data_IF_362384596358
#
_entry.id   IF_362384596358
#
_cell.length_a   1.000
_cell.length_b   1.000
_cell.length_c   1.000
_cell.angle_alpha   90.00
_cell.angle_beta   90.00
_cell.angle_gamma   90.00
#
_symmetry.space_group_name_H-M   'P 1'
#
loop_
_entity.id
_entity.type
_entity.pdbx_description
1 polymer ?
#
# COMPACT_ATOMS: atom_id res chain seq x y z
N UNK A 1 -48.93 32.41 2.16
CA UNK A 1 -48.00 31.34 2.07
C UNK A 1 -47.00 31.34 1.28
N UNK A 2 -45.34 31.76 2.31
CA UNK A 2 -43.94 32.45 1.71
C UNK A 2 -42.89 32.72 2.90
N UNK A 3 -43.23 32.24 3.97
CA UNK A 3 -42.66 32.65 5.08
C UNK A 3 -41.57 30.94 5.30
N UNK A 4 -41.59 29.93 4.37
CA UNK A 4 -40.40 28.96 4.59
C UNK A 4 -39.35 29.05 3.81
N UNK A 5 -38.97 29.50 2.73
CA UNK A 5 -38.23 29.69 1.48
C UNK A 5 -36.79 29.96 2.17
N UNK A 6 -36.70 31.04 2.68
CA UNK A 6 -35.26 31.18 2.86
C UNK A 6 -34.43 30.61 4.17
N UNK A 7 -35.27 30.15 4.98
CA UNK A 7 -34.69 29.19 5.68
C UNK A 7 -34.52 27.66 5.53
N UNK A 8 -35.36 27.13 4.63
CA UNK A 8 -35.18 26.06 4.16
C UNK A 8 -34.05 26.04 3.38
N UNK A 9 -33.78 26.94 2.65
CA UNK A 9 -32.02 27.14 1.72
C UNK A 9 -30.93 27.37 2.76
N UNK A 10 -30.90 27.77 3.56
CA UNK A 10 -29.77 28.29 4.64
C UNK A 10 -29.65 26.48 5.02
N UNK A 11 -30.49 25.54 5.30
CA UNK A 11 -30.78 24.19 5.50
C UNK A 11 -29.98 23.52 5.14
N UNK A 12 -29.95 23.42 4.08
CA UNK A 12 -29.80 23.16 2.48
C UNK A 12 -28.45 23.67 2.24
N UNK A 13 -28.19 24.35 2.45
CA UNK A 13 -26.72 25.26 2.33
C UNK A 13 -25.79 25.02 2.81
N UNK A 14 -26.14 24.66 4.45
CA UNK A 14 -25.55 24.60 5.70
C UNK A 14 -25.11 22.96 5.48
N UNK A 15 -26.20 22.19 5.07
CA UNK A 15 -25.75 21.00 5.27
C UNK A 15 -24.91 19.75 4.05
N UNK A 16 -25.21 20.67 2.63
CA UNK A 16 -24.04 20.81 1.59
C UNK A 16 -22.51 21.13 1.89
N UNK A 17 -22.56 22.44 2.91
CA UNK A 17 -21.46 22.79 3.02
C UNK A 17 -20.38 22.04 4.37
N UNK A 18 -21.55 21.21 5.40
CA UNK A 18 -21.08 20.09 6.74
C UNK A 18 -20.07 18.75 5.56
N UNK A 19 -21.22 18.17 4.89
CA UNK A 19 -20.82 17.06 3.76
C UNK A 19 -19.51 17.51 2.88
N UNK A 20 -19.54 18.57 2.00
CA UNK A 20 -18.68 19.17 1.72
C UNK A 20 -16.74 18.66 1.95
N UNK A 21 -16.94 19.37 3.37
CA UNK A 21 -16.15 19.52 4.82
C UNK A 21 -15.70 18.24 5.14
N UNK A 22 -16.64 17.05 5.38
CA UNK A 22 -16.37 15.85 5.67
C UNK A 22 -15.72 15.04 4.55
N UNK A 23 -15.97 14.78 3.42
CA UNK A 23 -15.50 14.33 2.41
C UNK A 23 -14.32 14.71 2.38
N UNK A 24 -13.91 16.35 2.06
CA UNK A 24 -12.77 16.29 1.89
C UNK A 24 -11.76 15.79 2.95
N UNK A 25 -12.23 16.11 4.07
CA UNK A 25 -11.76 15.53 5.40
C UNK A 25 -11.33 13.89 5.40
N UNK A 26 -12.25 13.36 4.79
CA UNK A 26 -12.14 11.95 4.70
C UNK A 26 -10.95 11.62 3.49
N UNK A 27 -11.23 12.35 2.58
CA UNK A 27 -10.25 11.66 1.32
C UNK A 27 -8.79 12.31 1.47
N UNK A 28 -8.76 13.29 2.53
CA UNK A 28 -7.46 14.01 3.21
C UNK A 28 -6.87 12.95 4.08
N UNK A 29 -7.73 12.61 4.68
CA UNK A 29 -7.46 11.35 5.90
C UNK A 29 -6.91 9.84 5.44
N UNK A 30 -8.06 9.50 4.21
CA UNK A 30 -7.23 8.42 3.49
C UNK A 30 -5.74 8.49 2.75
N UNK A 31 -5.42 9.64 2.30
CA UNK A 31 -4.35 10.04 1.50
C UNK A 31 -3.09 9.91 2.50
N UNK A 32 -3.47 10.27 4.02
CA UNK A 32 -2.09 10.47 4.90
C UNK A 32 -1.97 9.09 5.26
N UNK A 33 -3.23 8.57 5.36
CA UNK A 33 -3.08 6.88 5.78
C UNK A 33 -2.24 5.99 4.62
N UNK A 34 -2.87 6.41 3.53
CA UNK A 34 -2.36 5.86 2.35
C UNK A 34 -0.73 6.15 2.50
N UNK A 35 -0.48 7.32 2.68
CA UNK A 35 0.94 7.80 2.79
C UNK A 35 2.11 6.94 3.85
N UNK A 36 1.12 6.58 5.16
CA UNK A 36 2.03 6.54 6.04
C UNK A 36 2.34 5.11 6.32
N UNK A 37 1.00 4.25 5.63
CA UNK A 37 1.83 2.78 5.28
C UNK A 37 2.74 2.48 4.73
N UNK A 38 2.60 3.61 3.72
CA UNK A 38 4.12 3.79 2.39
C UNK A 38 5.50 3.85 3.49
N UNK A 39 5.32 4.72 4.62
CA UNK A 39 6.45 4.73 4.77
C UNK A 39 6.87 4.24 6.28
N UNK A 40 5.56 3.12 6.57
CA UNK A 40 6.47 1.99 7.48
C UNK A 40 7.67 1.45 7.18
N UNK A 41 8.71 1.80 7.35
CA UNK A 41 9.81 1.69 6.92
C UNK A 41 10.32 0.20 7.44
N UNK A 42 11.15 -0.87 6.14
CA UNK A 42 11.24 -2.12 6.66
C UNK A 42 12.26 -1.92 7.55
N UNK A 43 11.48 -3.02 8.95
CA UNK A 43 12.03 -2.94 10.16
C UNK A 43 13.85 -3.45 9.62
N UNK A 44 14.80 -2.38 9.76
CA UNK A 44 16.21 -3.10 9.42
C UNK A 44 16.27 -3.90 10.11
N UNK A 45 17.18 -5.23 10.14
CA UNK A 45 17.38 -6.14 10.80
C UNK A 45 18.83 -5.45 12.15
N UNK A 46 18.64 -5.81 13.17
CA UNK A 46 19.09 -5.29 14.06
C UNK A 46 20.91 -5.06 13.33
N UNK A 47 21.36 -4.32 13.56
CA UNK A 47 22.98 -4.19 12.91
C UNK A 47 24.13 -4.57 13.80
N UNK A 48 24.47 -5.84 13.64
CA UNK A 48 25.38 -6.88 14.37
C UNK A 48 26.65 -5.67 14.47
N UNK A 49 27.05 -4.94 15.74
CA UNK A 49 27.97 -4.39 16.44
C UNK A 49 29.17 -4.74 15.49
N UNK A 50 29.54 -4.55 14.13
CA UNK A 50 31.16 -4.99 13.83
C UNK A 50 31.98 -4.21 14.62
N UNK A 51 33.04 -4.86 15.18
CA UNK A 51 34.12 -4.73 16.10
C UNK A 51 34.86 -2.96 15.62
N UNK A 52 34.80 -2.20 16.48
CA UNK A 52 35.22 -1.02 16.03
C UNK A 52 36.98 -0.76 15.86
N UNK A 53 36.67 -0.56 14.35
CA UNK A 53 38.17 0.20 13.90
C UNK A 53 37.85 1.84 14.50
N UNK A 54 39.16 1.85 15.28
CA UNK A 54 39.29 3.58 15.53
C UNK A 54 39.44 4.43 14.57
N UNK A 55 38.19 5.44 14.74
CA UNK A 55 38.60 6.61 13.47
C UNK A 55 39.58 7.46 13.17
N UNK A 56 39.73 7.82 12.00
CA UNK A 56 41.05 8.13 11.84
C UNK A 56 41.11 9.81 12.18
N UNK A 57 41.97 10.58 12.12
CA UNK A 57 42.25 11.89 13.06
C UNK A 57 41.46 12.82 12.00
N UNK A 58 40.78 13.61 11.88
CA UNK A 58 40.14 14.58 11.32
C UNK A 58 41.23 15.73 11.10
N UNK A 59 41.14 16.86 10.10
CA UNK A 59 42.22 17.85 10.14
C UNK A 59 41.13 19.03 10.98
N UNK A 60 42.08 19.87 11.32
CA UNK A 60 41.55 21.16 12.16
C UNK A 60 40.66 21.88 11.11
N UNK A 61 39.01 22.02 12.01
CA UNK A 61 38.48 22.48 10.72
C UNK A 61 38.76 24.35 10.89
N UNK A 62 38.49 25.13 9.90
CA UNK A 62 38.82 26.40 9.98
C UNK A 62 37.86 26.99 10.62
N UNK A 63 38.17 28.18 11.33
CA UNK A 63 37.43 29.15 12.15
C UNK A 63 36.40 29.57 11.43
N UNK A 64 35.20 29.31 12.02
CA UNK A 64 33.84 30.08 11.36
C UNK A 64 33.49 31.58 11.53
N UNK A 65 34.14 32.56 10.70
CA UNK A 65 33.67 33.91 11.39
C UNK A 65 32.36 33.84 12.08
N UNK A 66 32.27 35.26 13.10
CA UNK A 66 31.28 35.41 13.86
C UNK A 66 30.44 36.22 13.12
N UNK A 67 28.58 35.66 13.02
CA UNK A 67 27.67 36.47 12.33
C UNK A 67 27.71 37.83 12.28
N UNK A 68 28.00 38.66 11.48
CA UNK A 68 27.16 40.05 11.24
C UNK A 68 25.87 40.42 11.68
N UNK A 69 25.48 41.41 12.78
CA UNK A 69 24.13 41.44 12.68
C UNK A 69 23.37 42.24 11.62
N UNK A 70 22.46 41.65 11.09
CA UNK A 70 21.43 41.70 9.89
C UNK A 70 20.57 42.51 10.31
N UNK A 71 20.90 44.16 9.80
CA UNK A 71 19.54 45.13 10.40
C UNK A 71 18.93 45.19 9.37
N UNK A 72 17.25 45.00 9.37
CA UNK A 72 16.45 44.69 8.76
C UNK A 72 15.91 45.96 8.65
N UNK A 73 15.69 46.44 7.13
CA UNK A 73 15.82 48.03 6.63
C UNK A 73 13.63 47.76 7.22
N UNK A 74 13.30 49.07 8.10
CA UNK A 74 11.92 49.25 8.77
C UNK A 74 10.84 49.20 7.38
N UNK A 75 10.05 48.16 7.44
CA UNK A 75 9.38 47.65 5.69
C UNK A 75 8.13 48.76 5.82
N UNK A 76 8.10 49.60 5.36
CA UNK A 76 7.13 50.79 4.56
C UNK A 76 5.73 50.00 4.35
N UNK A 77 4.53 50.14 5.08
CA UNK A 77 3.25 49.59 5.48
C UNK A 77 2.61 49.68 4.34
N UNK A 78 2.73 48.97 2.70
CA UNK A 78 2.15 48.94 1.62
C UNK A 78 0.57 48.81 2.17
N UNK A 79 -0.03 50.47 0.96
CA UNK A 79 -1.48 50.72 1.88
C UNK A 79 -2.50 49.42 1.17
N UNK A 80 -3.26 49.11 2.32
CA UNK A 80 -4.02 47.94 1.82
C UNK A 80 -5.03 48.25 0.58
N UNK A 81 -4.66 47.65 -0.37
CA UNK A 81 -5.61 47.89 -1.42
C UNK A 81 -6.89 46.53 -1.10
N UNK A 82 -8.00 47.64 -1.40
CA UNK A 82 -9.31 46.56 -1.37
C UNK A 82 -9.45 46.12 -2.45
N UNK A 83 -9.12 44.71 -1.87
CA UNK A 83 -9.12 43.57 -2.92
C UNK A 83 -10.85 42.87 -3.00
N UNK A 84 -11.63 43.78 -3.43
CA UNK A 84 -13.06 42.86 -3.96
C UNK A 84 -12.75 42.02 -5.31
N UNK A 85 -11.49 41.83 -5.48
CA UNK A 85 -11.92 40.74 -6.69
C UNK A 85 -11.38 38.99 -5.99
N UNK A 86 -10.85 38.87 -4.75
CA UNK A 86 -10.56 37.68 -4.21
C UNK A 86 -11.71 36.31 -3.78
N UNK A 87 -12.81 37.23 -3.10
CA UNK A 87 -14.39 36.39 -3.29
C UNK A 87 -14.54 35.84 -4.10
N UNK A 88 -14.36 36.56 -5.61
CA UNK A 88 -15.24 36.19 -6.53
C UNK A 88 -14.38 34.74 -6.90
N UNK A 89 -13.40 34.77 -7.24
CA UNK A 89 -12.34 33.71 -7.29
C UNK A 89 -12.35 32.52 -6.75
N UNK A 90 -12.65 32.52 -5.42
CA UNK A 90 -13.10 31.77 -4.08
C UNK A 90 -14.35 31.14 -4.61
N UNK A 91 -15.87 31.70 -4.83
CA UNK A 91 -16.66 31.11 -5.49
C UNK A 91 -16.83 30.59 -6.58
N UNK A 92 -15.65 31.17 -7.57
CA UNK A 92 -15.43 30.17 -8.84
C UNK A 92 -14.66 28.79 -8.48
N UNK A 93 -14.14 28.66 -7.87
CA UNK A 93 -12.92 27.40 -7.58
C UNK A 93 -13.59 26.76 -6.75
N UNK A 94 -14.82 27.17 -5.75
CA UNK A 94 -15.59 26.06 -5.04
C UNK A 94 -16.33 25.09 -6.00
N UNK A 95 -17.16 26.22 -6.78
CA UNK A 95 -18.06 25.35 -7.77
C UNK A 95 -17.91 24.92 -8.90
N UNK A 96 -16.19 24.88 -9.18
CA UNK A 96 -15.67 23.76 -10.00
C UNK A 96 -15.23 22.67 -8.98
N UNK A 97 -14.92 23.11 -7.82
CA UNK A 97 -14.72 22.08 -7.53
C UNK A 97 -16.01 21.30 -7.10
N UNK A 98 -16.78 21.39 -6.56
CA UNK A 98 -18.30 20.68 -6.35
C UNK A 98 -18.39 20.16 -7.61
N UNK A 99 -18.59 20.49 -8.94
CA UNK A 99 -18.55 20.23 -10.02
C UNK A 99 -17.83 19.15 -10.52
N UNK A 100 -16.18 19.07 -10.34
CA UNK A 100 -15.66 18.02 -10.14
C UNK A 100 -15.61 16.63 -9.61
N UNK A 101 -16.02 16.70 -7.92
CA UNK A 101 -16.72 15.83 -7.47
C UNK A 101 -17.99 14.75 -7.52
N UNK A 102 -19.28 16.10 -8.06
CA UNK A 102 -20.20 15.72 -9.08
C UNK A 102 -19.98 14.78 -10.18
N UNK A 103 -18.83 15.15 -11.28
CA UNK A 103 -18.81 14.83 -12.57
C UNK A 103 -17.99 12.98 -11.71
N UNK A 104 -16.84 12.85 -10.98
CA UNK A 104 -16.16 12.14 -10.24
C UNK A 104 -17.11 11.14 -9.44
N UNK A 105 -18.26 11.66 -8.68
CA UNK A 105 -18.80 10.48 -8.44
C UNK A 105 -20.28 9.86 -9.25
N UNK A 106 -20.53 10.83 -9.91
CA UNK A 106 -21.54 9.81 -10.99
C UNK A 106 -21.08 9.08 -11.96
N UNK A 107 -19.65 9.50 -12.41
CA UNK A 107 -18.73 8.14 -12.97
C UNK A 107 -18.57 7.22 -12.00
N UNK A 108 -18.30 7.03 -10.90
CA UNK A 108 -18.09 6.17 -10.23
C UNK A 108 -19.45 5.14 -9.70
N UNK A 109 -20.82 5.88 -9.63
CA UNK A 109 -21.43 5.40 -9.81
C UNK A 109 -21.81 4.21 -10.99
N UNK A 110 -21.85 5.06 -11.85
CA UNK A 110 -22.30 4.76 -13.35
C UNK A 110 -20.75 3.47 -13.59
N UNK A 111 -19.68 3.52 -13.12
CA UNK A 111 -18.94 2.56 -13.15
C UNK A 111 -19.04 1.23 -12.47
N UNK A 112 -19.85 1.02 -11.08
CA UNK A 112 -20.12 0.41 -10.14
C UNK A 112 -21.11 -0.44 -10.75
N UNK A 113 -22.47 0.36 -10.79
CA UNK A 113 -23.97 -0.04 -11.87
C UNK A 113 -23.82 -1.26 -13.18
N UNK A 114 -22.71 -0.70 -13.75
CA UNK A 114 -22.46 -1.18 -14.79
C UNK A 114 -21.56 -2.68 -14.45
N UNK A 115 -21.23 -2.85 -13.52
CA UNK A 115 -20.26 -4.04 -13.09
C UNK A 115 -18.81 -4.05 -13.87
N UNK A 116 -18.16 -2.63 -14.09
CA UNK A 116 -17.26 -2.48 -14.47
C UNK A 116 -16.18 -2.40 -13.01
N UNK A 117 -16.57 -1.81 -11.94
CA UNK A 117 -15.81 -1.70 -11.00
C UNK A 117 -16.87 -2.71 -9.83
N UNK A 118 -16.40 -4.04 -9.52
CA UNK A 118 -16.43 -4.74 -8.53
C UNK A 118 -16.28 -4.46 -7.16
N UNK A 119 -16.89 -4.47 -6.26
CA UNK A 119 -16.28 -4.43 -4.69
C UNK A 119 -15.10 -4.87 -3.98
N UNK A 120 -14.75 -6.06 -4.87
CA UNK A 120 -13.34 -6.63 -5.22
C UNK A 120 -12.41 -5.74 -5.91
N UNK A 121 -12.76 -5.64 -6.87
CA UNK A 121 -11.76 -5.00 -7.55
C UNK A 121 -11.03 -3.24 -7.02
N UNK A 122 -12.41 -2.70 -6.44
CA UNK A 122 -12.04 -1.84 -5.66
C UNK A 122 -11.58 -1.47 -4.55
N UNK A 123 -11.78 -3.32 -3.72
CA UNK A 123 -10.78 -3.41 -2.27
C UNK A 123 -9.38 -3.50 -2.54
N UNK A 124 -8.71 -4.20 -3.85
CA UNK A 124 -7.59 -4.22 -4.20
C UNK A 124 -7.00 -3.44 -4.84
N UNK A 125 -7.81 -2.33 -5.31
CA UNK A 125 -7.13 -0.95 -5.87
C UNK A 125 -6.78 -0.51 -4.90
N UNK A 126 -7.66 -0.26 -3.16
CA UNK A 126 -7.58 0.48 -2.47
C UNK A 126 -6.06 -0.42 -1.35
N UNK A 127 -5.66 -1.68 -1.29
CA UNK A 127 -4.43 -2.72 -1.12
C UNK A 127 -5.18 -3.29 0.45
N UNK A 128 -6.96 -3.82 0.14
CA UNK A 128 -7.64 -3.93 1.47
C UNK A 128 -8.53 -5.30 0.80
N UNK A 129 -7.96 -5.92 -0.36
CA UNK A 129 -8.43 -6.80 -0.84
C UNK A 129 -7.76 -8.25 -0.31
N UNK A 130 -8.21 -9.43 -0.48
CA UNK A 130 -7.42 -10.41 -0.21
C UNK A 130 -6.04 -10.72 -1.19
N UNK A 131 -4.72 -11.33 -0.70
CA UNK A 131 -3.94 -12.09 -1.45
C UNK A 131 -4.14 -13.12 -2.08
N UNK A 132 -3.51 -13.46 -3.13
CA UNK A 132 -3.46 -15.35 -3.69
C UNK A 132 -2.42 -15.48 -4.06
N UNK A 133 -1.95 -16.78 -3.68
CA UNK A 133 -0.76 -18.11 -4.05
C UNK A 133 -2.21 -19.06 -4.86
N UNK A 134 -0.96 -18.51 -6.32
CA UNK A 134 -1.39 -20.09 -7.05
C UNK A 134 -0.12 -20.33 -7.28
N UNK A 135 -0.27 -21.95 -6.95
CA UNK A 135 0.67 -23.26 -6.97
C UNK A 135 0.54 -24.16 -8.03
N UNK A 136 1.30 -24.33 -9.15
CA UNK A 136 1.40 -24.96 -9.69
C UNK A 136 2.09 -25.90 -10.58
N UNK A 137 1.67 -27.04 -9.77
CA UNK A 137 2.63 -28.26 -9.20
C UNK A 137 2.84 -28.95 -11.31
N UNK A 138 4.39 -28.58 -11.88
CA UNK A 138 4.62 -29.01 -13.30
C UNK A 138 5.80 -29.99 -12.58
N UNK A 139 6.39 -30.86 -11.57
CA UNK A 139 6.92 -31.45 -11.60
C UNK A 139 5.82 -32.96 -11.93
N UNK A 140 6.92 -34.08 -12.24
CA UNK A 140 6.06 -35.45 -12.34
C UNK A 140 5.66 -35.73 -11.35
N UNK A 141 5.84 -35.65 -10.04
CA UNK A 141 5.83 -36.49 -8.88
C UNK A 141 4.85 -35.48 -8.01
N UNK A 142 4.29 -35.95 -7.01
CA UNK A 142 3.63 -34.90 -5.94
C UNK A 142 4.34 -34.53 -5.10
N UNK A 143 3.44 -33.46 -4.74
CA UNK A 143 4.21 -32.14 -3.52
C UNK A 143 3.30 -31.87 -2.45
N UNK A 144 4.09 -31.95 -1.50
CA UNK A 144 2.98 -30.85 -0.38
C UNK A 144 3.39 -29.81 -0.15
N UNK A 145 2.79 -28.86 0.40
CA UNK A 145 2.85 -27.48 0.22
C UNK A 145 2.15 -26.86 1.48
N UNK A 146 2.76 -26.41 2.39
CA UNK A 146 2.23 -25.84 3.84
C UNK A 146 2.09 -23.89 3.61
N UNK A 147 1.79 -23.44 4.20
CA UNK A 147 1.62 -22.31 4.28
C UNK A 147 1.30 -21.96 5.72
N UNK A 148 1.99 -20.67 5.80
CA UNK A 148 2.09 -20.76 7.55
C UNK A 148 1.88 -19.16 7.73
N UNK A 149 1.38 -18.41 8.62
CA UNK A 149 1.55 -16.82 9.17
C UNK A 149 2.63 -16.63 10.33
N UNK A 150 3.33 -15.91 9.80
CA UNK A 150 4.54 -15.87 10.80
C UNK A 150 3.66 -14.65 12.17
N UNK A 151 3.85 -13.35 11.44
CA UNK A 151 3.25 -11.80 12.08
C UNK A 151 2.16 -11.96 12.85
N UNK A 152 2.05 -13.40 13.36
CA UNK A 152 0.46 -13.37 14.23
C UNK A 152 0.77 -12.66 15.59
N UNK A 153 -0.61 -12.10 16.29
CA UNK A 153 -0.74 -11.30 17.88
C UNK A 153 -0.32 -12.59 18.53
N UNK A 154 -0.08 -12.31 19.92
CA UNK A 154 0.40 -13.53 21.08
C UNK A 154 -1.10 -13.46 21.43
N UNK A 155 -2.33 -13.61 21.27
CA UNK A 155 -3.28 -13.82 21.39
C UNK A 155 -4.36 -14.70 19.94
N UNK A 156 -3.61 -14.16 18.90
CA UNK A 156 -4.22 -14.92 17.80
C UNK A 156 -3.52 -16.47 17.23
N UNK A 157 -4.30 -17.16 16.70
CA UNK A 157 -3.90 -18.40 16.00
C UNK A 157 -3.54 -18.16 14.31
N UNK A 158 -2.01 -18.56 14.20
CA UNK A 158 -2.03 -18.71 12.45
C UNK A 158 -2.83 -18.85 12.06
N UNK A 159 -2.82 -18.58 10.94
CA UNK A 159 -3.07 -19.36 9.72
C UNK A 159 -2.60 -20.09 8.60
N UNK A 160 -2.51 -21.70 9.06
CA UNK A 160 -2.05 -22.62 8.46
C UNK A 160 -2.87 -23.50 7.57
N UNK A 161 -2.73 -23.57 6.50
CA UNK A 161 -3.22 -24.37 5.20
C UNK A 161 -1.97 -25.21 4.35
N UNK A 162 -2.50 -26.80 4.74
CA UNK A 162 -1.30 -27.69 3.92
C UNK A 162 -2.31 -28.22 2.61
N UNK A 163 -1.66 -29.01 1.36
CA UNK A 163 -2.13 -29.06 0.42
C UNK A 163 -0.95 -30.38 -0.14
N UNK A 164 -1.34 -31.20 -0.16
CA UNK A 164 -1.20 -32.14 -1.10
C UNK A 164 -1.65 -32.16 -2.56
N UNK A 165 -0.41 -31.67 -3.78
CA UNK A 165 -1.01 -31.50 -5.20
C UNK A 165 0.01 -32.78 -5.56
N UNK A 166 -1.39 -32.97 -6.55
CA UNK A 166 -0.62 -34.60 -7.13
C UNK A 166 0.50 -33.49 -8.68
N UNK A 167 0.72 -34.49 -9.09
CA UNK A 167 1.10 -33.84 -10.74
C UNK A 167 0.54 -33.21 -11.69
N UNK A 168 1.03 -32.41 -11.98
CA UNK A 168 0.32 -31.03 -12.83
C UNK A 168 -0.90 -30.59 -12.18
N UNK A 169 -1.58 -30.87 -10.99
CA UNK A 169 -2.61 -30.11 -10.14
C UNK A 169 -2.08 -27.92 -9.99
N UNK A 170 -2.85 -27.66 -10.14
CA UNK A 170 -3.27 -25.95 -9.89
C UNK A 170 -3.68 -25.85 -8.15
N UNK A 171 -3.29 -24.86 -7.38
CA UNK A 171 -4.12 -24.74 -6.33
C UNK A 171 -4.03 -23.56 -6.35
N UNK A 172 -5.25 -22.63 -6.18
CA UNK A 172 -5.32 -20.89 -5.45
C UNK A 172 -5.49 -21.30 -4.46
N UNK A 173 -4.67 -20.22 -3.33
CA UNK A 173 -5.01 -19.90 -1.73
C UNK A 173 -5.55 -18.62 -1.84
N UNK A 174 -6.72 -18.48 -1.07
CA UNK A 174 -6.80 -17.26 -0.87
C UNK A 174 -6.38 -16.55 0.31
N UNK A 175 -5.77 -15.75 1.12
CA UNK A 175 -5.00 -15.22 2.30
C UNK A 175 -6.14 -13.61 2.26
N UNK A 176 -6.68 -14.02 3.25
CA UNK A 176 -7.40 -12.61 3.58
C UNK A 176 -6.84 -11.45 4.56
N UNK A 177 -5.62 -11.92 4.95
CA UNK A 177 -5.10 -10.76 5.72
C UNK A 177 -3.58 -10.76 5.28
N UNK A 178 -3.44 -9.40 5.49
CA UNK A 178 -2.15 -9.08 4.96
C UNK A 178 -1.00 -9.20 5.65
N UNK A 179 0.27 -10.02 5.94
CA UNK A 179 1.56 -9.98 6.75
C UNK A 179 2.44 -11.21 6.23
N UNK A 180 2.96 -11.60 6.85
CA UNK A 180 4.72 -12.41 6.62
C UNK A 180 4.34 -14.04 6.89
N UNK A 181 4.06 -14.55 5.29
CA UNK A 181 3.84 -15.97 5.23
C UNK A 181 5.31 -16.61 5.01
N UNK A 182 5.12 -17.69 5.61
CA UNK A 182 6.31 -18.84 5.14
C UNK A 182 5.80 -19.98 4.41
N UNK A 183 5.88 -20.09 3.51
CA UNK A 183 5.80 -21.22 2.28
C UNK A 183 6.62 -22.13 2.13
N UNK A 184 6.57 -23.49 2.56
CA UNK A 184 6.99 -24.63 2.75
C UNK A 184 6.78 -25.61 1.60
N UNK A 185 7.58 -26.36 0.49
CA UNK A 185 7.78 -27.23 -0.29
C UNK A 185 8.29 -28.37 -0.18
N UNK A 186 7.62 -29.17 0.49
CA UNK A 186 8.01 -30.79 0.23
C UNK A 186 7.54 -32.04 -0.56
N UNK A 187 7.85 -33.10 -0.69
CA UNK A 187 7.68 -34.38 -1.25
C UNK A 187 6.74 -35.10 -0.70
N UNK A 188 5.27 -35.49 -1.11
CA UNK A 188 4.27 -36.17 -0.66
C UNK A 188 4.43 -37.39 -0.48
N UNK A 189 5.38 -37.73 0.86
CA UNK A 189 5.75 -39.13 1.80
C UNK A 189 6.78 -38.64 2.44
N UNK A 190 7.58 -37.63 3.31
CA UNK A 190 8.51 -37.04 4.31
C UNK A 190 9.41 -37.29 3.59
N UNK A 191 9.68 -36.88 1.96
CA UNK A 191 10.94 -36.75 1.47
C UNK A 191 11.82 -35.67 1.25
N UNK A 192 12.62 -35.43 1.30
CA UNK A 192 13.05 -34.18 1.15
C UNK A 192 12.77 -32.62 1.04
N UNK A 193 13.12 -31.69 1.81
CA UNK A 193 12.36 -30.29 1.74
C UNK A 193 13.17 -29.64 0.07
N UNK A 194 12.21 -29.27 -0.43
CA UNK A 194 12.05 -28.46 -1.92
C UNK A 194 12.48 -27.22 -1.84
N UNK A 195 12.22 -26.79 -0.77
CA UNK A 195 12.51 -25.14 -0.13
C UNK A 195 11.83 -24.44 0.78
N UNK A 196 12.03 -23.44 1.46
CA UNK A 196 10.73 -22.57 2.04
C UNK A 196 11.04 -21.19 1.40
N UNK A 197 9.76 -20.48 0.95
CA UNK A 197 9.89 -18.95 0.51
C UNK A 197 9.29 -18.12 2.22
N UNK A 198 9.89 -17.33 2.20
CA UNK A 198 9.24 -16.26 3.46
C UNK A 198 9.09 -14.88 2.57
N UNK A 199 7.69 -14.86 2.90
CA UNK A 199 6.91 -13.51 1.15
C UNK A 199 6.24 -12.42 2.25
N UNK A 200 6.22 -11.68 2.35
CA UNK A 200 5.26 -10.63 2.72
C UNK A 200 4.01 -9.79 1.61
N UNK A 201 3.20 -10.34 2.31
CA UNK A 201 1.23 -10.62 1.21
C UNK A 201 0.69 -9.47 2.05
N UNK A 202 0.40 -8.27 0.97
CA UNK A 202 -0.48 -7.05 0.97
C UNK A 202 -1.09 -7.27 0.18
N UNK A 203 -2.51 -6.49 0.53
CA UNK A 203 -3.84 -6.72 -0.08
C UNK A 203 -3.74 -6.62 -1.56
N UNK A 204 -4.68 -7.47 -2.34
CA UNK A 204 -4.68 -7.81 -3.65
C UNK A 204 -2.94 -8.65 -3.98
N UNK A 205 -2.31 -8.94 -3.50
CA UNK A 205 -1.14 -9.83 -4.16
C UNK A 205 -1.17 -10.91 -4.70
N UNK A 206 -0.98 -10.79 -5.55
CA UNK A 206 -1.01 -12.25 -6.70
C UNK A 206 0.39 -12.94 -6.58
N UNK A 207 1.00 -13.71 -6.33
CA UNK A 207 1.98 -14.40 -5.97
C UNK A 207 1.49 -16.35 -6.68
N UNK A 208 2.15 -16.63 -7.70
CA UNK A 208 2.76 -17.50 -8.55
C UNK A 208 4.17 -18.67 -8.22
N UNK A 209 3.34 -19.26 -7.68
CA UNK A 209 4.87 -20.72 -7.23
C UNK A 209 4.56 -21.71 -8.78
N UNK A 210 5.61 -22.13 -9.04
CA UNK A 210 5.71 -23.59 -10.02
C UNK A 210 6.78 -23.83 -9.91
N UNK A 211 6.45 -25.09 -8.85
CA UNK A 211 7.13 -26.40 -8.87
C UNK A 211 7.65 -26.94 -10.26
N UNK A 212 8.87 -26.94 -10.19
CA UNK A 212 9.63 -27.56 -11.68
C UNK A 212 10.20 -28.85 -10.98
N UNK A 213 11.18 -29.80 -11.81
CA UNK A 213 11.99 -30.98 -11.36
C UNK A 213 13.06 -30.68 -10.59
N UNK A 214 13.57 -29.38 -11.18
CA UNK A 214 14.97 -29.16 -10.67
C UNK A 214 15.08 -27.95 -9.79
N UNK A 215 13.95 -27.38 -9.71
CA UNK A 215 13.69 -26.04 -8.81
C UNK A 215 12.54 -25.58 -8.58
N UNK A 216 12.33 -24.44 -7.83
CA UNK A 216 10.65 -23.67 -7.64
C UNK A 216 10.86 -22.49 -8.45
N UNK A 217 9.89 -21.95 -9.08
CA UNK A 217 10.20 -20.41 -9.79
C UNK A 217 8.92 -20.22 -8.78
N UNK A 218 8.95 -18.63 -8.92
CA UNK A 218 8.14 -17.56 -8.06
C UNK A 218 7.65 -16.50 -8.48
N UNK A 219 6.75 -15.67 -8.82
CA UNK A 219 6.66 -14.62 -10.08
C UNK A 219 5.22 -14.07 -9.29
N UNK A 220 5.51 -12.33 -8.94
CA UNK A 220 4.70 -11.56 -8.52
C UNK A 220 3.86 -11.31 -10.50
N UNK A 221 2.59 -11.68 -10.01
CA UNK A 221 1.90 -11.45 -11.37
C UNK A 221 1.65 -9.74 -11.60
N UNK A 222 1.31 -9.32 -10.58
CA UNK A 222 1.14 -7.59 -10.55
C UNK A 222 2.51 -6.82 -11.00
N UNK A 223 3.76 -7.38 -10.69
CA UNK A 223 4.74 -6.27 -10.78
C UNK A 223 6.08 -7.33 -10.99
N UNK A 224 5.57 -8.43 -12.54
CA UNK A 224 6.78 -9.67 -12.80
C UNK A 224 8.11 -9.27 -12.90
N UNK A 225 8.93 -10.11 -12.39
CA UNK A 225 10.17 -9.77 -12.50
C UNK A 225 10.91 -10.29 -13.67
N UNK A 226 11.87 -9.14 -13.77
CA UNK A 226 12.90 -8.42 -14.66
C UNK A 226 13.99 -9.47 -15.58
N UNK A 227 14.14 -10.61 -14.43
CA UNK A 227 15.38 -11.74 -14.36
C UNK A 227 15.01 -12.83 -14.22
N UNK A 228 15.71 -13.59 -14.43
CA UNK A 228 15.53 -14.77 -14.32
C UNK A 228 15.97 -15.71 -12.79
N UNK A 229 16.76 -15.10 -12.24
CA UNK A 229 17.69 -14.87 -11.24
C UNK A 229 16.37 -14.49 -9.66
N UNK A 230 15.66 -13.66 -9.70
CA UNK A 230 15.05 -13.21 -9.41
C UNK A 230 13.46 -14.34 -8.92
N UNK A 231 13.43 -15.07 -10.14
CA UNK A 231 12.20 -16.35 -10.34
C UNK A 231 12.44 -16.72 -9.48
N UNK A 232 14.06 -17.62 -9.24
CA UNK A 232 13.89 -18.81 -8.65
C UNK A 232 13.75 -18.84 -6.72
N UNK A 233 13.24 -18.99 -6.22
CA UNK A 233 12.49 -19.25 -4.95
C UNK A 233 13.37 -19.34 -4.10
N UNK A 234 14.99 -20.05 -4.39
CA UNK A 234 16.38 -19.87 -3.09
C UNK A 234 17.05 -18.61 -3.71
N UNK A 235 17.06 -17.55 -4.81
CA UNK A 235 17.52 -16.61 -5.19
C UNK A 235 16.72 -14.91 -5.54
N UNK A 236 15.76 -15.34 -5.14
CA UNK A 236 14.59 -14.10 -5.13
C UNK A 236 14.62 -13.66 -4.30
N UNK A 237 14.60 -12.14 -4.62
CA UNK A 237 13.72 -11.07 -3.65
C UNK A 237 13.38 -11.40 -2.77
N UNK A 238 11.87 -11.72 -3.53
CA UNK A 238 10.53 -12.25 -2.78
C UNK A 238 10.54 -12.69 -1.66
N UNK A 239 11.52 -14.12 -1.57
CA UNK A 239 11.58 -14.70 -0.42
C UNK A 239 12.58 -14.84 0.44
N UNK A 240 12.08 -13.70 1.69
CA UNK A 240 13.22 -13.50 2.37
C UNK A 240 12.88 -13.60 4.04
#
# INVERSE_FOLDING_TARGET
MDMYGPTLLLLVAGGLLLLGIIVTGLVVLIVVLARRQRYAQPAYPPVQATPGYPPPGYPPQPYAASPQPYYYPAQAYAPRSGGSGCLKWLACGCVMMFLAVAVVGAGGYFAYTSGILTLDNLMELAGMGPAYIEIDNFRDEPITVSIVQLDVAEDDYPITAFYELNSFDIKVSTIGEAGRYQVDFGFSGGGADLGTCILTLSGGDQIQFVPLPDQIVVNDVKDPVSTGSDLVVSTSSLCR
#
